data_IF_133547550186
#
_entry.id   IF_133547550186
#
_cell.length_a   1.000
_cell.length_b   1.000
_cell.length_c   1.000
_cell.angle_alpha   90.00
_cell.angle_beta   90.00
_cell.angle_gamma   90.00
#
_symmetry.space_group_name_H-M   'P 1'
#
loop_
_entity.id
_entity.type
_entity.pdbx_description
1 polymer ?
#
# COMPACT_ATOMS: atom_id res chain seq x y z
N UNK A 1 -15.03 9.75 -7.41
CA UNK A 1 -14.71 11.00 -6.65
C UNK A 1 -14.18 10.33 -5.43
N UNK A 2 -13.04 10.68 -5.13
CA UNK A 2 -13.03 10.13 -3.66
C UNK A 2 -13.60 11.47 -2.84
N UNK A 3 -14.50 10.72 -2.51
CA UNK A 3 -15.15 11.37 -1.62
C UNK A 3 -14.66 11.40 0.00
N UNK A 4 -13.79 12.65 -0.03
CA UNK A 4 -13.43 13.03 1.83
C UNK A 4 -14.70 13.95 2.39
N UNK A 5 -15.48 13.22 3.31
CA UNK A 5 -17.21 13.63 3.35
C UNK A 5 -16.33 15.53 4.07
N UNK A 6 -16.49 16.67 3.44
CA UNK A 6 -16.89 17.45 3.98
C UNK A 6 -16.90 18.38 5.19
N UNK A 7 -14.66 18.08 5.16
CA UNK A 7 -14.05 18.81 6.34
C UNK A 7 -13.13 19.26 5.97
N UNK A 8 -12.54 19.89 5.02
CA UNK A 8 -11.17 20.54 5.16
C UNK A 8 -10.49 19.26 4.52
N UNK A 9 -10.97 17.66 4.60
CA UNK A 9 -9.54 16.92 4.89
C UNK A 9 -9.33 16.80 3.07
N UNK A 10 -7.91 16.32 2.90
CA UNK A 10 -7.00 15.80 1.92
C UNK A 10 -6.31 14.60 1.39
N UNK A 11 -5.92 14.47 0.03
CA UNK A 11 -5.07 13.59 0.12
C UNK A 11 -3.89 13.91 -0.93
N UNK A 12 -2.95 13.73 -0.64
CA UNK A 12 -1.75 13.68 -1.78
C UNK A 12 -1.58 12.95 -2.89
N UNK A 13 -1.60 13.02 -4.07
CA UNK A 13 -1.51 11.89 -5.20
C UNK A 13 -0.18 12.49 -5.45
N UNK A 14 0.63 11.16 -6.52
CA UNK A 14 2.01 11.09 -6.74
C UNK A 14 1.76 10.05 -7.74
N UNK A 15 2.81 10.65 -9.10
CA UNK A 15 2.72 9.79 -10.52
C UNK A 15 4.17 8.75 -9.88
N UNK A 16 4.73 9.03 -9.42
CA UNK A 16 5.88 8.33 -8.26
C UNK A 16 6.84 7.09 -9.02
N UNK A 17 7.72 7.46 -9.77
CA UNK A 17 8.11 5.90 -10.93
C UNK A 17 9.91 6.10 -10.48
N UNK A 18 9.70 5.28 -8.89
CA UNK A 18 11.04 5.12 -8.08
C UNK A 18 11.95 4.39 -8.91
N UNK A 19 11.94 3.61 -9.44
CA UNK A 19 12.64 2.53 -9.88
C UNK A 19 13.17 3.24 -11.64
N UNK A 20 12.45 4.23 -12.33
CA UNK A 20 12.27 4.26 -13.61
C UNK A 20 13.91 5.52 -13.46
N UNK A 21 14.89 5.30 -14.76
CA UNK A 21 15.92 5.94 -14.90
C UNK A 21 15.92 7.16 -15.97
N UNK A 22 14.94 6.53 -17.26
CA UNK A 22 14.70 7.26 -18.57
C UNK A 22 13.15 6.12 -18.79
N UNK A 23 12.36 6.82 -19.42
CA UNK A 23 10.98 5.92 -20.45
C UNK A 23 11.00 7.32 -21.57
N UNK A 24 10.14 7.29 -22.43
CA UNK A 24 9.36 7.83 -23.37
C UNK A 24 8.02 7.57 -22.66
N UNK A 25 6.82 8.74 -23.20
CA UNK A 25 5.59 8.40 -23.15
C UNK A 25 5.29 8.88 -21.68
N UNK A 26 4.44 8.68 -20.74
CA UNK A 26 3.71 9.38 -19.02
C UNK A 26 3.41 8.47 -18.38
N UNK A 27 3.46 8.95 -17.26
CA UNK A 27 1.92 8.35 -16.26
C UNK A 27 1.54 9.51 -15.54
N UNK A 28 -0.14 9.16 -16.25
CA UNK A 28 -1.16 10.32 -15.96
C UNK A 28 -2.01 10.12 -14.77
N UNK A 29 -2.11 10.75 -14.25
CA UNK A 29 -3.46 10.27 -12.66
C UNK A 29 -4.73 11.95 -13.10
N UNK A 30 -5.37 11.17 -13.98
CA UNK A 30 -6.43 12.43 -14.40
C UNK A 30 -7.78 12.04 -13.27
N UNK A 31 -8.54 12.91 -12.62
CA UNK A 31 -9.58 13.75 -11.39
C UNK A 31 -10.58 13.61 -12.45
N UNK A 32 -11.13 13.12 -13.17
CA UNK A 32 -13.01 13.37 -13.98
C UNK A 32 -13.58 12.10 -14.09
N UNK A 33 -14.65 11.91 -13.66
CA UNK A 33 -15.21 11.93 -12.45
C UNK A 33 -14.55 11.27 -11.10
N UNK A 34 -13.57 10.47 -11.69
CA UNK A 34 -12.82 10.02 -10.23
C UNK A 34 -11.32 9.71 -11.05
N UNK A 35 -10.72 9.29 -10.29
CA UNK A 35 -9.23 9.03 -10.46
C UNK A 35 -9.06 7.66 -11.57
N UNK A 36 -8.88 8.35 -12.42
CA UNK A 36 -7.79 7.57 -13.46
C UNK A 36 -6.15 7.72 -13.51
N UNK A 37 -5.55 6.58 -12.90
CA UNK A 37 -3.85 6.40 -13.24
C UNK A 37 -4.19 5.34 -14.66
N UNK A 38 -2.95 6.01 -15.69
CA UNK A 38 -2.64 5.27 -16.89
C UNK A 38 -1.25 5.43 -16.83
N UNK A 39 -0.44 4.37 -16.78
CA UNK A 39 0.52 4.16 -17.39
C UNK A 39 1.00 3.76 -18.80
N UNK A 40 1.11 4.84 -20.01
CA UNK A 40 1.59 4.49 -20.93
C UNK A 40 3.08 5.11 -21.17
N UNK A 41 4.04 3.98 -21.01
CA UNK A 41 5.54 3.98 -21.74
C UNK A 41 6.10 3.29 -22.14
N UNK A 42 7.42 3.75 -22.83
CA UNK A 42 8.22 3.09 -23.77
C UNK A 42 9.47 2.99 -22.93
N UNK A 43 10.40 2.14 -24.14
CA UNK A 43 12.06 2.53 -23.80
C UNK A 43 12.25 2.82 -21.91
N UNK A 44 11.90 1.90 -20.96
CA UNK A 44 12.00 2.17 -19.81
C UNK A 44 13.11 1.52 -19.42
N UNK A 45 13.95 2.10 -18.62
CA UNK A 45 15.39 2.02 -17.66
C UNK A 45 15.22 2.09 -16.59
N UNK A 46 15.55 1.09 -15.69
CA UNK A 46 15.43 0.85 -14.65
C UNK A 46 16.46 1.69 -13.75
N UNK A 47 16.45 1.84 -13.01
CA UNK A 47 17.83 2.72 -11.76
C UNK A 47 18.41 1.19 -11.03
N UNK A 48 17.83 0.15 -11.07
CA UNK A 48 18.38 -0.99 -10.09
C UNK A 48 17.27 -2.11 -10.89
N UNK A 49 17.84 -2.43 -11.84
CA UNK A 49 17.53 -3.67 -12.95
C UNK A 49 17.28 -4.91 -12.15
N UNK A 50 17.70 -5.20 -10.64
CA UNK A 50 17.68 -6.65 -9.87
C UNK A 50 16.10 -6.32 -9.18
N UNK A 51 15.21 -5.26 -9.01
CA UNK A 51 14.62 -4.99 -7.94
C UNK A 51 13.45 -4.85 -9.58
N UNK A 52 12.51 -5.62 -9.55
CA UNK A 52 11.51 -5.69 -10.54
C UNK A 52 10.57 -4.52 -10.72
N UNK A 53 9.69 -3.83 -9.87
CA UNK A 53 9.14 -3.13 -9.67
C UNK A 53 9.61 -1.84 -10.52
N UNK A 54 8.59 -1.20 -11.56
CA UNK A 54 9.04 0.35 -11.97
C UNK A 54 8.82 1.71 -10.59
N UNK A 55 7.26 1.54 -10.45
CA UNK A 55 6.73 2.34 -9.60
C UNK A 55 5.47 2.25 -9.13
N UNK A 56 5.34 3.35 -8.12
CA UNK A 56 3.71 2.91 -7.17
C UNK A 56 3.31 4.30 -7.53
N UNK A 57 2.64 4.63 -8.68
CA UNK A 57 1.53 5.90 -8.84
C UNK A 57 -0.04 5.57 -7.49
N UNK A 58 0.35 6.47 -6.52
CA UNK A 58 -0.59 6.23 -5.84
C UNK A 58 -1.40 7.59 -5.21
N UNK A 59 -2.02 7.35 -4.21
CA UNK A 59 -2.70 8.39 -3.26
C UNK A 59 -1.88 7.96 -1.82
N UNK A 60 -1.98 9.04 -1.25
CA UNK A 60 -1.45 9.22 0.39
C UNK A 60 -2.70 10.26 0.96
N UNK A 61 -3.10 9.26 2.89
CA UNK A 61 -3.78 10.05 3.47
C UNK A 61 -2.84 9.94 4.67
N UNK A 62 -2.91 11.13 5.44
CA UNK A 62 -1.33 11.18 6.70
C UNK A 62 -0.21 12.03 6.20
N UNK A 63 1.15 11.73 6.47
CA UNK A 63 1.66 12.22 6.95
C UNK A 63 3.31 11.20 6.61
N UNK A 64 4.42 11.98 5.79
CA UNK A 64 5.52 10.90 5.37
C UNK A 64 5.99 11.92 4.83
N UNK A 65 7.58 12.16 5.64
CA UNK A 65 8.40 12.86 5.38
C UNK A 65 9.83 12.16 4.26
N UNK A 66 9.51 11.30 4.06
CA UNK A 66 10.30 10.79 3.09
C UNK A 66 10.00 10.57 1.57
N UNK A 67 10.76 10.08 0.11
CA UNK A 67 9.83 9.90 -0.80
C UNK A 67 8.84 8.44 -0.83
N UNK A 68 7.72 8.33 -1.19
CA UNK A 68 7.54 9.30 -2.60
C UNK A 68 6.93 10.27 -2.48
N UNK A 69 6.27 10.84 -1.03
CA UNK A 69 5.35 11.82 -0.82
C UNK A 69 5.80 12.40 -0.11
N UNK A 70 6.63 12.85 1.01
CA UNK A 70 7.58 13.91 1.42
C UNK A 70 7.02 14.86 1.56
N UNK A 71 5.78 14.83 2.20
CA UNK A 71 4.48 15.70 2.93
C UNK A 71 3.26 15.33 4.18
N UNK A 72 2.36 16.31 3.73
CA UNK A 72 1.17 15.78 4.81
C UNK A 72 -0.05 16.25 3.97
N UNK A 73 -1.36 15.40 4.13
CA UNK A 73 -2.49 15.70 3.86
C UNK A 73 -2.98 16.52 5.40
N UNK A 74 -4.22 17.49 5.03
CA UNK A 74 -4.82 17.80 6.32
C UNK A 74 -5.71 16.40 6.22
N UNK A 75 -5.63 16.19 7.99
CA UNK A 75 -6.22 15.07 8.40
C UNK A 75 -7.85 15.19 8.79
N UNK A 76 -8.61 14.13 9.23
CA UNK A 76 -9.85 14.17 9.95
C UNK A 76 -9.77 14.57 11.42
N UNK A 77 -10.07 14.97 12.06
CA UNK A 77 -10.32 14.86 13.62
C UNK A 77 -10.15 13.51 13.85
N UNK A 78 -11.37 12.82 13.38
CA UNK A 78 -11.36 11.73 13.72
C UNK A 78 -10.81 10.21 13.16
N UNK A 79 -9.77 10.82 12.34
CA UNK A 79 -8.65 9.67 11.89
C UNK A 79 -7.39 10.79 12.15
N UNK A 80 -6.77 11.49 12.58
CA UNK A 80 -5.54 12.23 12.95
C UNK A 80 -4.59 11.76 12.51
N UNK A 81 -4.41 11.07 11.48
CA UNK A 81 -2.75 10.56 11.37
C UNK A 81 -1.58 11.21 11.00
N UNK A 82 -0.50 11.11 11.58
CA UNK A 82 0.09 10.24 12.58
C UNK A 82 -0.72 9.59 13.70
N UNK A 83 -0.75 8.56 14.08
CA UNK A 83 -1.69 8.04 15.41
C UNK A 83 -0.98 6.53 15.75
N UNK A 84 -0.57 6.46 16.92
CA UNK A 84 -0.44 5.36 17.79
C UNK A 84 -1.24 4.04 17.25
N UNK A 85 -0.61 2.88 16.99
CA UNK A 85 -1.46 2.01 16.15
C UNK A 85 -2.99 1.38 17.75
N UNK A 86 -2.14 1.49 18.94
CA UNK A 86 -2.86 0.91 20.08
C UNK A 86 -4.07 1.59 20.05
N UNK A 87 -4.04 3.48 19.70
CA UNK A 87 -4.93 4.13 19.94
C UNK A 87 -5.94 4.46 18.61
N UNK A 88 -5.68 3.48 17.50
CA UNK A 88 -6.10 3.84 16.77
C UNK A 88 -7.95 3.26 16.48
N UNK A 89 -8.88 4.45 16.25
CA UNK A 89 -10.37 4.02 16.07
C UNK A 89 -10.19 2.86 15.48
N UNK A 90 -11.82 2.39 15.53
CA UNK A 90 -11.80 1.25 14.73
C UNK A 90 -12.65 1.75 13.48
N UNK A 91 -12.12 1.54 11.87
CA UNK A 91 -12.55 1.97 11.10
C UNK A 91 -12.18 1.11 9.66
N UNK A 92 -12.65 1.73 8.56
CA UNK A 92 -12.68 1.00 7.53
C UNK A 92 -12.34 1.81 6.53
N UNK A 93 -11.28 1.32 5.30
CA UNK A 93 -10.90 2.00 4.33
C UNK A 93 -11.72 1.47 3.13
N UNK A 94 -12.58 1.96 2.52
CA UNK A 94 -13.37 1.70 1.43
C UNK A 94 -12.84 2.26 -0.26
N UNK A 95 -12.82 1.42 -0.55
CA UNK A 95 -11.71 1.52 -2.39
C UNK A 95 -13.52 0.76 -3.22
N UNK A 96 -13.41 1.85 -4.36
CA UNK A 96 -14.32 1.40 -5.32
C UNK A 96 -13.67 1.61 -6.34
N UNK A 97 -13.11 0.32 -7.06
CA UNK A 97 -11.83 0.08 -8.26
C UNK A 97 -11.96 -0.78 -9.24
N UNK A 98 -11.32 -0.86 -10.37
CA UNK A 98 -10.95 -1.58 -10.81
C UNK A 98 -9.31 -1.45 -11.75
N UNK A 99 -9.00 -2.56 -12.08
CA UNK A 99 -7.34 -2.49 -13.16
C UNK A 99 -7.27 -2.92 -14.65
N UNK A 100 -6.67 -2.53 -14.93
CA UNK A 100 -6.16 -3.05 -16.49
C UNK A 100 -4.78 -3.03 -16.95
N UNK A 101 -4.08 -4.15 -17.61
CA UNK A 101 -3.40 -4.43 -17.90
C UNK A 101 -3.47 -4.63 -19.43
N UNK A 102 -3.02 -4.15 -20.34
CA UNK A 102 -2.45 -4.57 -21.79
C UNK A 102 -0.99 -4.79 -22.21
N UNK A 103 -0.47 -4.22 -21.83
CA UNK A 103 1.35 -4.41 -21.78
C UNK A 103 2.11 -3.87 -20.29
N UNK A 104 2.55 -5.25 -20.02
CA UNK A 104 3.66 -5.04 -18.65
C UNK A 104 2.61 -5.81 -17.84
N UNK A 105 2.89 -5.43 -16.31
CA UNK A 105 1.85 -6.27 -15.32
C UNK A 105 1.86 -5.14 -14.44
N UNK A 106 0.74 -5.47 -13.64
CA UNK A 106 0.47 -4.87 -12.62
C UNK A 106 0.59 -5.98 -11.00
N UNK A 107 1.62 -5.70 -10.52
CA UNK A 107 2.46 -6.43 -9.55
C UNK A 107 1.01 -6.62 -8.48
N UNK A 108 1.35 -5.86 -8.21
CA UNK A 108 -0.15 -5.70 -7.10
C UNK A 108 -1.28 -4.20 -7.33
N UNK A 109 -2.38 -4.29 -6.62
CA UNK A 109 -3.42 -2.92 -6.49
C UNK A 109 -3.39 -2.76 -5.03
N UNK A 110 -2.87 -2.20 -4.13
CA UNK A 110 -1.97 -2.70 -2.66
C UNK A 110 -2.66 -1.02 -1.83
N UNK A 111 -2.76 -1.42 -0.73
CA UNK A 111 -2.55 -0.52 0.81
C UNK A 111 -0.95 -0.52 0.85
N UNK A 112 -0.19 0.35 0.47
CA UNK A 112 0.95 0.89 1.33
C UNK A 112 0.88 1.26 2.46
N UNK A 113 1.51 0.82 3.39
CA UNK A 113 1.24 1.42 4.56
C UNK A 113 2.46 1.18 5.98
N UNK A 114 2.74 2.70 6.66
CA UNK A 114 4.21 2.74 6.98
C UNK A 114 3.44 3.40 8.78
N UNK A 115 4.30 2.12 9.47
CA UNK A 115 4.65 2.62 10.47
C UNK A 115 5.85 3.05 11.64
N UNK A 116 6.44 3.61 12.37
CA UNK A 116 7.38 4.17 12.38
C UNK A 116 7.51 4.60 13.97
N UNK A 117 8.84 4.68 14.87
CA UNK A 117 8.07 4.77 16.13
C UNK A 117 8.22 6.19 16.50
N UNK A 118 8.60 6.82 15.31
CA UNK A 118 8.96 8.86 15.28
C UNK A 118 8.53 9.08 13.98
N UNK A 119 7.63 9.38 13.72
CA UNK A 119 6.55 10.12 12.85
C UNK A 119 7.35 11.28 12.26
N UNK A 120 8.51 11.82 12.39
CA UNK A 120 9.02 13.21 11.99
C UNK A 120 10.62 12.49 11.26
N UNK A 121 10.76 11.37 11.24
CA UNK A 121 12.06 10.72 10.45
C UNK A 121 11.65 10.93 9.08
N UNK A 122 13.00 11.21 8.26
CA UNK A 122 12.89 11.61 6.95
C UNK A 122 13.66 10.17 5.83
N UNK A 123 13.92 9.30 6.58
CA UNK A 123 14.26 7.65 5.41
C UNK A 123 13.82 6.69 6.64
N UNK A 124 13.75 6.10 6.08
CA UNK A 124 13.13 4.51 7.08
C UNK A 124 14.39 3.99 7.20
N UNK A 125 14.22 2.61 8.19
CA UNK A 125 15.40 1.96 8.58
C UNK A 125 15.08 0.63 9.26
N UNK A 126 15.74 -0.33 9.61
CA UNK A 126 15.76 -0.68 10.45
C UNK A 126 14.73 -0.97 12.28
N UNK A 127 13.48 -1.19 11.86
CA UNK A 127 12.71 -1.12 13.07
C UNK A 127 11.81 -0.67 12.72
N UNK A 128 11.57 -0.18 11.61
CA UNK A 128 10.25 0.99 10.77
C UNK A 128 9.46 -0.33 10.27
N UNK A 129 8.70 -0.23 9.56
CA UNK A 129 7.40 -1.55 9.17
C UNK A 129 6.92 -0.82 8.36
N UNK A 130 6.97 -1.44 6.79
CA UNK A 130 6.15 -1.43 5.63
C UNK A 130 4.84 -2.44 5.77
N UNK A 131 3.75 -1.71 5.54
CA UNK A 131 2.63 -2.74 5.69
C UNK A 131 2.00 -2.85 4.12
N UNK A 132 2.02 -4.19 3.67
CA UNK A 132 1.48 -4.08 2.46
C UNK A 132 0.01 -5.03 2.48
N UNK A 133 -0.95 -4.59 1.82
CA UNK A 133 -2.32 -5.32 1.87
C UNK A 133 -2.51 -5.49 0.54
N UNK A 134 -2.37 -6.52 -0.41
CA UNK A 134 -2.75 -6.78 -1.90
C UNK A 134 -4.11 -7.26 -1.79
N UNK A 135 -4.70 -6.14 -2.92
CA UNK A 135 -6.24 -6.74 -2.94
C UNK A 135 -6.57 -7.30 -4.21
N UNK A 136 -5.06 -6.88 -5.18
CA UNK A 136 -5.74 -7.90 -6.46
C UNK A 136 -4.09 -7.61 -6.87
N UNK A 137 -3.37 -8.74 -7.21
CA UNK A 137 -1.76 -9.24 -7.20
C UNK A 137 -1.47 -10.30 -8.88
N UNK A 138 -0.77 -10.08 -9.21
CA UNK A 138 -0.36 -11.00 -10.07
C UNK A 138 1.06 -11.89 -9.93
N UNK A 139 1.49 -10.94 -8.95
CA UNK A 139 3.03 -11.10 -8.91
C UNK A 139 3.25 -12.42 -7.66
N UNK A 140 4.38 -13.25 -7.76
CA UNK A 140 4.35 -14.45 -6.99
C UNK A 140 5.32 -13.79 -6.12
N UNK A 141 5.04 -13.39 -4.56
CA UNK A 141 5.82 -12.33 -3.62
C UNK A 141 6.90 -13.38 -3.31
N UNK A 142 6.63 -14.96 -3.66
CA UNK A 142 7.95 -15.77 -3.18
C UNK A 142 9.29 -15.68 -4.21
N UNK A 143 9.01 -15.24 -5.53
CA UNK A 143 9.78 -15.48 -6.34
C UNK A 143 10.62 -14.39 -6.29
N UNK A 144 12.06 -14.55 -6.20
CA UNK A 144 13.14 -13.68 -6.29
C UNK A 144 14.13 -13.43 -4.95
N UNK A 145 12.82 -13.42 -3.95
CA UNK A 145 13.90 -12.73 -2.54
C UNK A 145 13.55 -13.93 -1.64
N UNK A 146 14.62 -14.78 -1.24
CA UNK A 146 14.67 -16.03 -0.68
C UNK A 146 14.50 -15.64 0.75
N UNK A 147 14.46 -14.27 1.18
CA UNK A 147 14.34 -14.44 2.67
C UNK A 147 12.88 -13.60 3.39
N UNK A 148 11.65 -13.99 2.41
CA UNK A 148 10.66 -14.12 2.58
C UNK A 148 10.26 -15.13 2.93
N UNK A 149 9.04 -15.03 4.34
CA UNK A 149 8.83 -16.00 5.50
C UNK A 149 7.73 -16.38 5.16
N UNK A 150 6.59 -17.46 4.61
CA UNK A 150 4.86 -17.15 5.11
C UNK A 150 4.89 -17.61 6.28
N UNK A 151 4.42 -16.59 7.42
CA UNK A 151 3.94 -16.96 8.54
C UNK A 151 2.71 -17.16 8.56
N UNK A 152 1.66 -17.69 7.83
CA UNK A 152 0.58 -18.31 8.22
C UNK A 152 -0.60 -17.50 6.97
N UNK A 153 -2.02 -17.46 8.14
CA UNK A 153 -2.88 -16.20 7.59
C UNK A 153 -3.59 -15.83 8.54
N UNK A 154 -4.21 -14.89 8.46
CA UNK A 154 -4.98 -14.20 8.62
C UNK A 154 -6.47 -13.99 8.15
N UNK A 155 -7.29 -14.07 9.46
CA UNK A 155 -8.77 -13.69 8.67
C UNK A 155 -9.54 -12.33 8.71
N UNK A 156 -9.56 -11.94 7.90
CA UNK A 156 -9.92 -10.03 8.00
C UNK A 156 -11.66 -10.10 7.55
N UNK A 157 -12.26 -8.88 7.99
CA UNK A 157 -13.65 -9.40 7.65
C UNK A 157 -13.55 -8.06 6.75
N UNK A 158 -13.77 -8.39 5.03
CA UNK A 158 -13.19 -7.72 3.89
C UNK A 158 -14.78 -7.42 3.69
N UNK A 159 -15.21 -5.89 3.46
CA UNK A 159 -16.14 -5.60 2.29
C UNK A 159 -16.25 -5.97 1.13
N UNK A 160 -17.14 -6.77 0.76
CA UNK A 160 -16.81 -6.82 -0.63
C UNK A 160 -18.05 -6.80 -1.43
N UNK A 161 -18.19 -6.16 -2.57
CA UNK A 161 -19.76 -5.43 -2.98
C UNK A 161 -20.70 -5.02 -2.17
N UNK A 162 -20.57 -4.35 -0.97
CA UNK A 162 -21.71 -4.28 0.21
C UNK A 162 -21.56 -5.47 1.01
N UNK A 163 -21.17 -6.80 1.41
CA UNK A 163 -21.50 -7.81 2.20
C UNK A 163 -20.06 -7.64 2.44
N UNK A 164 -19.96 -7.71 4.14
CA UNK A 164 -18.85 -8.57 4.99
C UNK A 164 -18.55 -9.82 4.96
N UNK A 165 -17.42 -10.26 4.36
CA UNK A 165 -17.07 -11.93 4.40
C UNK A 165 -15.69 -11.78 5.02
N UNK A 166 -15.58 -13.16 6.00
CA UNK A 166 -13.90 -13.32 6.62
C UNK A 166 -13.38 -13.61 5.58
N UNK A 167 -12.15 -12.84 4.81
CA UNK A 167 -11.81 -13.91 4.21
C UNK A 167 -10.26 -13.88 4.95
N UNK A 168 -9.70 -15.47 4.43
CA UNK A 168 -8.77 -15.62 4.79
C UNK A 168 -7.31 -15.02 4.03
N UNK A 169 -6.86 -14.12 4.91
CA UNK A 169 -5.25 -13.95 3.97
C UNK A 169 -4.33 -14.18 3.97
N UNK A 170 -3.33 -14.52 3.14
CA UNK A 170 -2.21 -15.38 3.15
C UNK A 170 -1.11 -14.13 4.02
N UNK A 171 -0.38 -14.77 5.10
CA UNK A 171 0.90 -13.30 5.86
C UNK A 171 2.27 -13.82 5.10
N UNK A 172 3.00 -12.83 4.69
CA UNK A 172 4.17 -13.09 4.21
C UNK A 172 4.96 -11.99 5.33
N UNK A 173 6.40 -12.29 5.81
CA UNK A 173 7.43 -11.14 6.36
C UNK A 173 8.40 -11.21 5.45
N UNK A 174 9.30 -10.18 5.18
CA UNK A 174 10.79 -9.52 4.60
C UNK A 174 11.32 -9.00 6.28
N UNK A 175 11.94 -9.98 6.86
CA UNK A 175 12.45 -8.97 7.90
C UNK A 175 13.53 -7.80 7.90
N UNK A 176 14.03 -7.99 6.57
CA UNK A 176 15.35 -6.79 6.31
C UNK A 176 14.95 -6.69 4.78
N UNK A 177 14.27 -5.52 4.50
CA UNK A 177 14.24 -5.34 3.18
C UNK A 177 15.57 -4.70 2.07
N UNK A 178 15.65 -5.24 1.36
CA UNK A 178 17.06 -4.37 0.70
C UNK A 178 18.13 -4.33 1.50
N UNK A 179 18.42 -4.47 2.79
CA UNK A 179 19.53 -4.58 3.13
C UNK A 179 19.81 -4.55 4.44
N UNK A 180 20.89 -5.08 5.47
CA UNK A 180 20.72 -5.45 6.75
C UNK A 180 20.53 -4.51 8.03
N UNK A 181 19.82 -3.33 7.09
CA UNK A 181 19.40 -2.35 8.19
C UNK A 181 18.04 -1.57 7.47
N UNK A 182 17.83 -2.57 6.38
CA UNK A 182 16.19 -2.58 6.18
C UNK A 182 15.44 -2.38 6.59
N UNK A 183 14.00 -1.50 6.61
CA UNK A 183 12.98 -1.49 7.45
C UNK A 183 12.33 -3.40 7.43
N UNK A 184 11.20 -3.72 8.14
CA UNK A 184 10.66 -4.92 8.09
C UNK A 184 9.37 -4.45 7.27
N UNK A 185 9.15 -5.49 6.24
CA UNK A 185 8.06 -5.86 5.46
C UNK A 185 7.24 -7.15 6.03
N UNK A 186 5.68 -6.53 6.28
CA UNK A 186 4.68 -7.62 6.24
C UNK A 186 3.65 -7.40 4.99
N UNK A 187 3.47 -8.32 4.15
CA UNK A 187 2.24 -8.77 3.41
C UNK A 187 1.13 -9.57 3.25
N UNK A 188 -0.18 -9.21 3.36
CA UNK A 188 -0.93 -9.45 3.58
C UNK A 188 -1.75 -9.63 2.08
N UNK A 189 -2.18 -11.16 1.53
CA UNK A 189 -1.86 -10.87 0.16
C UNK A 189 -3.58 -12.13 -0.12
N UNK A 190 -4.41 -11.62 -0.76
CA UNK A 190 -6.17 -11.45 -0.57
C UNK A 190 -6.43 -13.04 -1.28
N UNK A 191 -7.29 -13.79 -0.69
CA UNK A 191 -7.29 -14.82 -1.10
C UNK A 191 -8.21 -15.16 -3.12
N UNK A 192 -8.25 -14.20 -3.48
CA UNK A 192 -8.47 -14.02 -4.35
C UNK A 192 -8.29 -12.63 -5.00
N UNK A 193 -7.84 -12.42 -6.60
CA UNK A 193 -8.37 -11.04 -7.02
C UNK A 193 -9.88 -10.09 -6.93
N UNK A 194 -9.66 -8.95 -5.69
CA UNK A 194 -10.70 -8.28 -5.28
C UNK A 194 -10.29 -7.02 -6.44
N UNK A 195 -11.90 -6.96 -6.86
CA UNK A 195 -12.27 -5.28 -7.53
C UNK A 195 -13.65 -4.92 -7.03
N UNK A 196 -13.95 -3.88 -7.77
CA UNK A 196 -14.94 -3.12 -7.23
C UNK A 196 -15.36 -2.24 -5.88
N UNK A 197 -15.88 -2.13 -5.11
CA UNK A 197 -16.47 -1.80 -3.89
C UNK A 197 -15.57 -3.02 -2.51
N UNK A 198 -14.25 -2.66 -2.56
CA UNK A 198 -13.30 -3.30 -1.47
C UNK A 198 -13.15 -2.65 0.10
N UNK A 199 -13.88 -2.94 1.01
CA UNK A 199 -13.36 -2.18 2.21
C UNK A 199 -12.02 -3.14 3.19
N UNK A 200 -11.24 -2.52 3.61
CA UNK A 200 -10.33 -3.57 4.76
C UNK A 200 -10.37 -3.16 6.09
N UNK A 201 -10.62 -3.45 7.28
CA UNK A 201 -10.55 -2.59 8.78
C UNK A 201 -8.97 -2.42 8.88
N UNK A 202 -8.54 -1.63 8.45
CA UNK A 202 -6.94 -1.03 8.59
C UNK A 202 -6.33 -1.49 9.99
N UNK A 203 -7.42 -0.72 10.84
CA UNK A 203 -6.36 -0.62 12.56
C UNK A 203 -6.91 -2.52 13.21
N UNK A 204 -7.65 -3.50 12.81
CA UNK A 204 -7.66 -4.44 12.54
C UNK A 204 -6.49 -5.08 12.37
N UNK A 205 -6.08 -5.26 11.10
CA UNK A 205 -5.32 -5.69 10.92
C UNK A 205 -3.68 -5.23 11.39
N UNK A 206 -3.41 -3.85 11.82
CA UNK A 206 -2.48 -3.70 12.46
C UNK A 206 -2.15 -4.25 13.54
N UNK A 207 -3.29 -4.20 14.44
CA UNK A 207 -3.30 -4.40 16.05
C UNK A 207 -3.03 -5.83 15.85
N UNK A 208 -3.23 -6.52 15.09
CA UNK A 208 -3.21 -8.12 14.66
C UNK A 208 -2.41 -8.56 13.98
N UNK A 209 -0.70 -8.08 13.71
CA UNK A 209 -0.44 -8.35 13.01
C UNK A 209 1.26 -8.91 13.52
N UNK A 210 1.40 -8.09 15.08
CA UNK A 210 2.56 -9.14 15.80
C UNK A 210 3.08 -10.28 15.94
N UNK A 211 1.91 -10.99 15.82
CA UNK A 211 2.58 -12.64 16.47
C UNK A 211 3.29 -13.30 14.82
N UNK A 212 2.69 -12.53 13.74
CA UNK A 212 3.22 -13.12 12.63
C UNK A 212 4.74 -12.29 12.23
N UNK A 213 4.90 -10.99 12.71
CA UNK A 213 6.32 -10.56 12.80
C UNK A 213 7.40 -11.46 13.45
N UNK A 214 7.00 -12.43 15.08
CA UNK A 214 7.68 -12.85 15.60
C UNK A 214 7.81 -14.34 14.72
N UNK A 215 6.59 -14.54 14.14
CA UNK A 215 7.19 -15.80 13.73
C UNK A 215 7.83 -16.02 12.52
N UNK A 216 8.17 -14.75 12.04
CA UNK A 216 9.16 -14.59 11.35
C UNK A 216 10.82 -14.37 11.80
N UNK A 217 10.49 -14.40 13.33
CA UNK A 217 11.99 -13.84 13.80
C UNK A 217 11.89 -12.73 14.34
N UNK A 218 10.80 -11.48 13.89
CA UNK A 218 10.77 -9.94 14.44
C UNK A 218 10.26 -9.76 15.86
N UNK A 219 10.46 -10.23 16.95
CA UNK A 219 9.99 -10.34 18.13
C UNK A 219 10.28 -9.60 19.29
N UNK A 220 11.71 -8.50 18.97
CA UNK A 220 11.71 -6.89 19.50
C UNK A 220 11.37 -5.67 19.73
N UNK A 221 10.01 -6.17 18.58
CA UNK A 221 9.28 -4.77 18.24
C UNK A 221 8.23 -5.10 18.71
N UNK A 222 7.26 -3.88 19.57
CA UNK A 222 5.38 -4.32 19.07
C UNK A 222 4.75 -3.17 18.78
N UNK A 223 4.34 -3.49 17.59
CA UNK A 223 3.94 -2.95 16.66
C UNK A 223 2.61 -1.78 16.58
N UNK A 224 1.98 -2.28 18.06
CA UNK A 224 1.00 -1.58 18.41
C UNK A 224 1.36 0.02 19.51
N UNK A 225 3.03 -0.49 19.71
CA UNK A 225 3.24 1.19 19.79
C UNK A 225 4.18 2.23 18.83
N UNK A 226 3.81 1.89 17.78
CA UNK A 226 3.92 2.39 17.04
C UNK A 226 3.47 3.54 16.13
N UNK A 227 3.70 4.80 15.40
CA UNK A 227 2.50 5.44 14.27
C UNK A 227 2.25 4.87 13.38
N UNK A 228 1.03 4.55 12.91
CA UNK A 228 0.65 4.37 11.55
C UNK A 228 1.21 6.04 11.32
N UNK A 229 1.62 6.34 10.19
CA UNK A 229 2.39 7.77 9.39
C UNK A 229 1.12 7.84 8.93
N UNK A 230 1.09 7.07 7.93
CA UNK A 230 -0.11 7.45 6.01
C UNK A 230 -0.49 5.89 6.32
N UNK A 231 -1.21 6.37 5.26
CA UNK A 231 -1.90 5.13 4.47
C UNK A 231 -1.96 5.26 2.89
N UNK A 232 -1.27 4.45 1.97
CA UNK A 232 -1.47 4.69 0.50
C UNK A 232 -2.13 3.86 0.31
N UNK A 233 -2.61 3.92 -1.15
CA UNK A 233 -3.37 3.30 -1.79
C UNK A 233 -2.76 3.46 -3.27
N UNK A 234 -2.78 2.68 -3.74
CA UNK A 234 -1.93 2.51 -5.66
C UNK A 234 -1.66 0.65 -6.45
N UNK A 235 -1.17 1.44 -7.23
CA UNK A 235 -0.21 -0.35 -7.82
C UNK A 235 0.68 0.13 -7.82
N UNK A 236 1.86 -1.49 -7.68
CA UNK A 236 2.90 -1.65 -8.19
C UNK A 236 3.00 -2.31 -9.73
N UNK A 237 4.00 -1.79 -10.31
CA UNK A 237 3.69 -2.54 -11.65
C UNK A 237 5.28 -2.33 -12.05
N UNK A 238 4.98 -2.88 -13.06
CA UNK A 238 6.24 -4.00 -14.16
C UNK A 238 6.08 -3.59 -15.79
N UNK A 239 7.31 -3.33 -16.36
CA UNK A 239 7.53 -2.96 -17.85
C UNK A 239 7.85 -4.71 -18.02
N UNK A 240 6.85 -4.85 -19.64
CA UNK A 240 7.97 -5.50 -20.39
C UNK A 240 8.42 -5.23 -21.51
N UNK A 241 9.68 -6.05 -21.43
CA UNK A 241 10.94 -5.69 -22.89
C UNK A 241 11.22 -4.04 -22.12
N UNK A 242 10.70 -2.87 -21.42
CA UNK A 242 11.16 -1.52 -21.82
C UNK A 242 9.44 -1.00 -21.62
N UNK A 243 8.58 -1.48 -22.00
CA UNK A 243 6.91 -0.90 -22.32
C UNK A 243 5.79 -1.48 -21.32
N UNK A 244 5.11 -0.29 -21.08
CA UNK A 244 4.17 -0.32 -19.62
C UNK A 244 2.54 0.62 -20.67
N UNK A 245 1.70 -0.22 -20.80
CA UNK A 245 0.53 0.52 -20.88
C UNK A 245 -0.45 -0.60 -19.60
N UNK A 246 -1.07 -0.21 -18.70
CA UNK A 246 -1.70 -0.54 -17.69
C UNK A 246 -1.93 0.83 -16.94
N UNK A 247 -3.19 0.07 -16.05
CA UNK A 247 -3.39 1.18 -14.79
C UNK A 247 -4.58 0.60 -14.49
N UNK A 248 -5.03 1.77 -13.06
CA UNK A 248 -6.43 1.57 -12.52
C UNK A 248 -7.38 2.59 -12.59
N UNK A 249 -8.50 2.37 -12.33
CA UNK A 249 -9.63 3.60 -11.77
C UNK A 249 -10.17 3.58 -10.48
N UNK A 250 -9.99 4.71 -9.90
CA UNK A 250 -10.35 4.61 -8.19
C UNK A 250 -11.56 5.62 -8.46
N UNK A 251 -12.94 4.90 -8.65
CA UNK A 251 -14.17 5.42 -8.33
C UNK A 251 -14.62 6.28 -6.93
N UNK A 252 -14.20 5.68 -6.08
CA UNK A 252 -14.32 6.29 -4.43
C UNK A 252 -13.04 5.51 -3.83
N UNK A 253 -12.35 6.91 -2.77
CA UNK A 253 -11.84 6.05 -1.83
C UNK A 253 -12.22 6.92 -0.64
N UNK A 254 -13.28 6.35 0.97
CA UNK A 254 -13.69 6.87 1.91
C UNK A 254 -13.12 6.07 3.03
N UNK A 255 -13.38 6.70 4.31
CA UNK A 255 -12.66 5.91 5.61
C UNK A 255 -13.92 6.04 6.26
N UNK A 256 -14.69 5.16 6.51
CA UNK A 256 -16.00 4.72 7.92
C UNK A 256 -14.94 4.99 8.74
N UNK A 257 -15.93 5.25 10.06
CA UNK A 257 -15.27 5.24 11.12
C UNK A 257 -16.42 4.61 11.67
N UNK A 258 -15.86 3.85 12.62
CA UNK A 258 -16.92 2.82 13.10
C UNK A 258 -17.07 3.27 14.88
N UNK A 259 -18.32 4.01 15.16
CA UNK A 259 -19.00 4.70 16.11
C UNK A 259 -19.24 4.01 17.13
#
# INVERSE_FOLDING_TARGET
>A
MALLNSNGTSLYASPFLWNIKSAQGQVAMTFNPYLNVHVNMSNIKKITPSISVDGYPGLMYGQELWFPFAGKTNVSPYLSLPMIVSNLPNFMSILNFTVYDNVGTIDDFSYDIWLSQNPNITYLQYGDFEVMIWMNWQENITKGDPYIVSVGSLQIPTLVNGTIENLTWSVYVLPRTGSANGWTSIYFLSPRHLEGQIGIPIAYVLKNMGSYLEKAGVSIYNPNTYYLDAIQVGMEFNDTNGVANLGYNLYSWYIMINT
#
